data_IF_577212099965
#
_entry.id   IF_577212099965
#
_cell.length_a   1.000
_cell.length_b   1.000
_cell.length_c   1.000
_cell.angle_alpha   90.00
_cell.angle_beta   90.00
_cell.angle_gamma   90.00
#
_symmetry.space_group_name_H-M   'P 1'
#
loop_
_entity.id
_entity.type
_entity.pdbx_description
1 polymer ?
#
# COMPACT_ATOMS: atom_id res chain seq x y z
N UNK A 1 11.98 7.65 3.73
CA UNK A 1 12.75 8.83 3.44
C UNK A 1 13.66 9.65 5.25
N UNK A 2 14.67 10.58 4.42
CA UNK A 2 15.55 11.10 5.41
C UNK A 2 14.72 11.04 7.17
N UNK A 3 13.27 11.16 7.22
CA UNK A 3 12.53 11.46 8.42
C UNK A 3 12.73 10.36 9.13
N UNK A 4 12.50 9.11 8.30
CA UNK A 4 12.64 7.36 8.99
C UNK A 4 13.90 7.03 9.01
N UNK A 5 14.37 7.04 7.92
CA UNK A 5 15.98 6.16 7.64
C UNK A 5 17.19 6.99 7.92
N UNK A 6 17.11 8.33 8.57
CA UNK A 6 18.16 9.44 8.64
C UNK A 6 18.93 10.06 7.21
N UNK A 7 19.52 11.17 7.49
CA UNK A 7 20.26 11.90 6.35
C UNK A 7 21.55 10.81 6.17
N UNK A 8 21.85 11.14 4.66
CA UNK A 8 23.07 10.29 4.00
C UNK A 8 24.14 11.49 3.84
N UNK A 9 24.94 11.79 4.82
CA UNK A 9 26.00 12.78 5.40
C UNK A 9 27.56 12.03 4.86
N UNK A 10 28.23 12.72 4.23
CA UNK A 10 29.35 12.59 4.31
C UNK A 10 30.35 13.63 4.94
N UNK A 11 31.54 12.75 5.84
CA UNK A 11 32.57 13.88 5.79
C UNK A 11 31.83 14.13 7.52
N UNK A 12 31.21 13.36 8.15
CA UNK A 12 30.67 13.80 9.96
C UNK A 12 32.46 13.66 10.45
N UNK A 13 33.01 12.65 10.13
CA UNK A 13 34.13 12.41 10.70
C UNK A 13 35.43 12.67 10.36
N UNK A 14 35.31 13.50 9.64
CA UNK A 14 36.61 14.24 8.98
C UNK A 14 37.01 15.68 9.97
N UNK A 15 38.74 15.68 10.02
CA UNK A 15 38.67 17.03 10.91
C UNK A 15 38.99 18.19 10.14
N UNK A 16 39.32 18.01 8.66
CA UNK A 16 39.24 19.46 7.99
C UNK A 16 38.41 19.05 6.62
N UNK A 17 38.05 20.17 6.35
CA UNK A 17 37.81 20.30 5.11
C UNK A 17 38.35 21.02 3.99
N UNK A 18 38.47 20.24 2.58
CA UNK A 18 39.22 20.55 1.74
C UNK A 18 38.28 21.77 0.47
N UNK A 19 38.94 22.51 0.20
CA UNK A 19 38.11 23.55 -1.04
C UNK A 19 37.21 22.64 -1.98
N UNK A 20 37.59 21.70 -2.46
CA UNK A 20 36.60 20.91 -3.51
C UNK A 20 35.52 19.89 -2.56
N UNK A 21 35.70 20.16 -1.31
CA UNK A 21 34.36 19.43 -0.87
C UNK A 21 33.40 20.70 -0.28
N UNK A 22 33.52 22.10 -0.62
CA UNK A 22 32.53 22.79 0.09
C UNK A 22 31.23 22.16 -0.68
N UNK A 23 31.11 21.66 -2.12
CA UNK A 23 29.71 20.65 -2.97
C UNK A 23 28.89 20.24 -1.69
N UNK A 24 29.66 19.34 -0.84
CA UNK A 24 28.53 18.66 0.36
C UNK A 24 29.02 19.21 1.79
N UNK A 25 29.84 19.48 1.47
CA UNK A 25 29.59 20.15 3.08
C UNK A 25 30.65 21.47 3.59
N UNK A 26 30.22 22.19 4.50
CA UNK A 26 30.73 23.49 4.27
C UNK A 26 30.92 23.96 5.87
N UNK A 27 31.83 24.81 6.73
CA UNK A 27 31.86 25.35 7.97
C UNK A 27 31.99 26.72 7.79
N UNK A 28 31.18 27.21 8.68
CA UNK A 28 30.45 28.76 9.37
C UNK A 28 31.17 28.72 10.89
N UNK A 29 32.05 29.05 11.27
CA UNK A 29 32.14 28.98 12.89
C UNK A 29 32.80 27.80 13.23
N UNK A 30 31.38 27.34 14.16
CA UNK A 30 31.24 26.03 15.19
C UNK A 30 30.46 25.10 14.86
N UNK A 31 29.94 25.51 13.41
CA UNK A 31 29.12 24.31 12.93
C UNK A 31 29.56 24.65 11.61
N UNK A 32 29.37 22.53 10.86
CA UNK A 32 29.42 22.23 10.05
C UNK A 32 28.48 21.70 9.43
N UNK A 33 28.23 22.61 8.21
CA UNK A 33 26.87 22.06 6.96
C UNK A 33 26.92 20.57 6.34
N UNK A 34 26.39 20.28 6.23
CA UNK A 34 26.48 19.05 5.61
C UNK A 34 25.20 18.30 4.70
N UNK A 35 25.68 18.37 3.42
CA UNK A 35 24.56 18.13 2.45
C UNK A 35 24.03 16.51 2.17
N UNK A 36 22.85 16.57 2.49
CA UNK A 36 22.48 15.23 2.69
C UNK A 36 22.18 14.58 0.75
N UNK A 37 22.85 13.36 1.04
CA UNK A 37 22.98 13.05 -0.69
C UNK A 37 21.96 12.88 -1.31
N UNK A 38 20.60 12.23 -0.25
CA UNK A 38 19.46 11.72 -0.48
C UNK A 38 18.25 13.12 -0.64
N UNK A 39 18.57 13.79 0.08
CA UNK A 39 17.39 14.48 0.02
C UNK A 39 17.48 15.90 -0.48
N UNK A 40 18.83 16.18 -0.36
CA UNK A 40 19.84 17.78 -0.92
C UNK A 40 19.45 19.09 0.30
N UNK A 41 19.17 18.53 1.73
CA UNK A 41 19.20 19.56 2.58
C UNK A 41 20.50 19.72 2.98
N UNK A 42 20.41 20.82 4.24
CA UNK A 42 22.09 21.06 4.09
C UNK A 42 21.36 20.85 5.92
N UNK A 43 21.99 20.02 6.72
CA UNK A 43 21.71 19.84 8.19
C UNK A 43 22.92 20.42 8.74
N UNK A 44 22.93 21.09 9.81
CA UNK A 44 23.91 21.46 11.03
C UNK A 44 24.19 20.50 12.05
N UNK A 45 26.36 20.40 12.10
CA UNK A 45 26.30 19.79 13.00
C UNK A 45 27.29 19.73 13.88
N UNK A 46 27.88 19.80 15.04
CA UNK A 46 28.86 20.12 15.74
C UNK A 46 30.07 19.55 15.01
N UNK A 47 31.25 20.54 14.73
CA UNK A 47 32.34 19.32 14.78
C UNK A 47 32.85 18.42 15.07
N UNK A 48 33.10 16.87 14.52
CA UNK A 48 33.50 15.83 15.42
C UNK A 48 35.06 16.15 15.98
N UNK A 49 34.51 16.00 17.26
CA UNK A 49 35.22 16.25 18.76
C UNK A 49 36.79 14.86 18.72
N UNK A 50 36.18 13.72 18.27
CA UNK A 50 37.56 12.54 17.86
C UNK A 50 37.16 12.53 16.14
N UNK A 51 38.07 13.16 15.45
CA UNK A 51 37.71 12.64 13.59
C UNK A 51 38.42 11.46 13.62
N UNK A 52 38.04 10.40 12.98
CA UNK A 52 38.78 9.35 12.67
C UNK A 52 39.20 9.38 11.32
N UNK A 53 39.13 10.57 10.58
CA UNK A 53 40.30 10.76 9.57
C UNK A 53 40.15 12.30 9.24
N UNK A 54 41.82 12.53 8.36
CA UNK A 54 42.26 14.10 8.12
C UNK A 54 41.15 14.59 7.26
N UNK A 55 40.43 14.06 5.92
CA UNK A 55 39.64 14.82 5.23
C UNK A 55 38.51 13.78 5.21
N UNK A 56 37.24 14.18 4.50
CA UNK A 56 36.34 13.33 3.82
C UNK A 56 36.99 12.63 2.63
N UNK A 57 36.41 11.42 2.32
CA UNK A 57 36.23 10.38 1.16
C UNK A 57 36.81 11.27 0.17
N UNK A 58 37.41 10.88 -0.62
CA UNK A 58 37.39 11.33 -2.18
C UNK A 58 36.35 10.47 -2.51
N UNK A 59 36.20 11.54 -3.56
CA UNK A 59 34.57 11.64 -4.30
C UNK A 59 33.90 10.19 -5.59
N UNK A 60 34.68 9.73 -5.67
CA UNK A 60 35.04 8.32 -6.49
C UNK A 60 34.83 7.78 -5.23
N UNK A 61 34.88 7.08 -3.87
CA UNK A 61 34.85 6.49 -3.09
C UNK A 61 33.22 6.81 -1.99
N UNK A 62 32.87 8.00 -2.78
CA UNK A 62 31.65 8.22 -2.00
C UNK A 62 30.44 7.41 -2.71
N UNK A 63 29.74 6.23 -1.84
CA UNK A 63 28.70 5.77 -2.39
C UNK A 63 27.41 6.24 -2.02
N UNK A 64 27.28 7.13 -3.55
CA UNK A 64 25.72 8.23 -3.77
C UNK A 64 24.62 7.45 -3.29
N UNK A 65 23.52 7.22 -2.54
CA UNK A 65 22.31 6.66 -2.29
C UNK A 65 21.34 7.50 -3.30
N UNK A 66 20.76 6.35 -3.44
CA UNK A 66 19.36 6.52 -4.69
C UNK A 66 19.08 8.03 -4.57
N UNK A 67 18.97 8.52 -5.46
CA UNK A 67 17.93 10.42 -5.61
C UNK A 67 17.00 10.26 -6.85
N UNK A 68 16.53 10.60 -6.37
CA UNK A 68 15.47 11.40 -7.28
C UNK A 68 14.42 10.40 -7.78
N UNK A 69 14.50 9.96 -9.04
CA UNK A 69 13.81 8.72 -10.01
C UNK A 69 13.49 7.55 -9.21
N UNK A 70 14.85 7.15 -9.42
CA UNK A 70 15.13 5.73 -8.38
C UNK A 70 14.16 5.63 -6.80
N UNK A 71 14.17 6.62 -5.79
CA UNK A 71 12.92 6.96 -4.63
C UNK A 71 11.56 6.93 -5.47
N UNK A 72 11.39 7.96 -6.19
CA UNK A 72 9.95 7.55 -6.54
C UNK A 72 9.36 6.32 -7.54
N UNK A 73 9.93 5.91 -7.79
CA UNK A 73 9.73 4.96 -8.67
C UNK A 73 9.68 3.47 -7.73
N UNK A 74 10.53 3.45 -6.51
CA UNK A 74 10.14 2.47 -5.48
C UNK A 74 8.82 3.19 -4.77
N UNK A 75 8.50 4.01 -4.42
CA UNK A 75 7.09 5.06 -3.86
C UNK A 75 5.85 4.38 -5.10
N UNK A 76 6.21 4.62 -6.43
CA UNK A 76 5.20 4.60 -7.22
C UNK A 76 5.00 2.61 -7.70
N UNK A 77 6.12 1.90 -7.32
CA UNK A 77 5.80 0.21 -7.76
C UNK A 77 5.29 0.21 -6.38
N UNK A 78 5.21 0.61 -5.18
CA UNK A 78 4.54 0.46 -4.12
C UNK A 78 2.85 0.64 -4.14
N UNK A 79 3.05 1.84 -4.63
CA UNK A 79 1.39 2.29 -5.32
C UNK A 79 0.76 1.50 -5.81
N UNK A 80 1.63 0.61 -7.35
CA UNK A 80 1.02 -0.15 -7.95
C UNK A 80 0.50 -1.47 -7.05
N UNK A 81 1.67 -1.87 -6.34
CA UNK A 81 1.55 -3.49 -5.25
C UNK A 81 0.13 -3.05 -4.48
N UNK A 82 -0.30 -1.60 -3.56
CA UNK A 82 -1.35 -1.68 -2.60
C UNK A 82 -2.63 -1.34 -3.91
N UNK A 83 -2.29 -0.70 -4.79
CA UNK A 83 -4.04 -1.00 -5.74
C UNK A 83 -4.02 -2.25 -5.72
N UNK A 84 -3.33 -3.46 -6.61
CA UNK A 84 -3.27 -4.38 -6.57
C UNK A 84 -3.87 -5.24 -5.66
N UNK A 85 -3.60 -5.24 -4.27
CA UNK A 85 -3.94 -5.89 -3.02
C UNK A 85 -4.97 -5.81 -2.79
N UNK A 86 -5.87 -4.56 -3.28
CA UNK A 86 -7.06 -3.74 -2.67
C UNK A 86 -8.03 -4.76 -3.39
N UNK A 87 -7.74 -4.63 -4.81
CA UNK A 87 -8.87 -5.60 -5.84
C UNK A 87 -8.46 -6.72 -5.46
N UNK A 88 -7.39 -7.74 -5.03
CA UNK A 88 -7.72 -8.82 -4.42
C UNK A 88 -7.93 -9.47 -3.38
N UNK A 89 -8.31 -8.20 -2.30
CA UNK A 89 -8.82 -8.31 -1.36
C UNK A 89 -10.76 -7.96 -1.74
N UNK A 90 -11.03 -7.09 -2.57
CA UNK A 90 -11.95 -6.99 -3.05
C UNK A 90 -12.81 -8.36 -3.57
N UNK A 91 -12.03 -8.72 -4.97
CA UNK A 91 -12.27 -10.28 -5.11
C UNK A 91 -12.28 -11.38 -4.46
N UNK A 92 -11.34 -11.03 -3.53
CA UNK A 92 -11.48 -12.12 -1.89
C UNK A 92 -12.68 -12.23 -1.52
N UNK A 93 -13.07 -10.87 -0.80
CA UNK A 93 -14.34 -10.79 -0.77
C UNK A 93 -15.47 -11.35 -1.34
N UNK A 94 -16.00 -10.98 -2.07
CA UNK A 94 -16.94 -11.37 -3.15
C UNK A 94 -17.27 -12.29 -3.79
N UNK A 95 -16.02 -12.95 -4.25
CA UNK A 95 -16.04 -14.98 -4.41
C UNK A 95 -16.38 -15.70 -3.20
N UNK A 96 -15.52 -15.09 -1.96
CA UNK A 96 -15.98 -15.54 -0.48
C UNK A 96 -17.60 -15.77 -0.48
N UNK A 97 -18.00 -14.54 -0.34
CA UNK A 97 -19.85 -14.14 0.01
C UNK A 97 -20.39 -15.07 -1.38
N UNK A 98 -20.31 -15.32 -2.59
CA UNK A 98 -20.99 -15.89 -3.79
C UNK A 98 -20.79 -17.70 -3.43
N UNK A 99 -19.53 -17.81 -2.87
CA UNK A 99 -19.32 -19.27 -2.51
C UNK A 99 -20.50 -19.53 -1.09
N UNK A 100 -20.38 -18.70 -0.21
CA UNK A 100 -21.12 -18.69 1.16
C UNK A 100 -22.57 -18.98 0.93
N UNK A 101 -22.63 -18.04 -0.31
CA UNK A 101 -24.45 -17.92 -0.33
C UNK A 101 -24.46 -19.43 -1.20
N UNK A 102 -23.79 -19.64 -2.16
CA UNK A 102 -23.98 -20.72 -3.02
C UNK A 102 -24.23 -22.02 -2.02
N UNK A 103 -23.45 -22.44 -1.24
CA UNK A 103 -22.96 -23.28 -0.14
C UNK A 103 -24.33 -23.36 0.71
N UNK A 104 -24.69 -22.48 1.24
CA UNK A 104 -25.51 -22.14 2.23
C UNK A 104 -27.26 -21.56 1.97
N UNK A 105 -27.38 -22.47 0.46
CA UNK A 105 -29.07 -21.77 0.28
C UNK A 105 -29.92 -22.19 0.95
N UNK A 106 -30.18 -22.84 1.93
CA UNK A 106 -31.11 -23.48 3.07
C UNK A 106 -30.83 -22.61 4.26
N UNK A 107 -30.01 -22.87 4.54
CA UNK A 107 -29.60 -22.27 6.33
C UNK A 107 -29.29 -21.12 6.56
N UNK A 108 -28.63 -20.14 5.11
CA UNK A 108 -28.59 -18.71 5.05
C UNK A 108 -29.39 -17.93 4.62
N UNK A 109 -30.87 -18.71 3.77
CA UNK A 109 -32.05 -18.08 3.55
C UNK A 109 -32.51 -17.92 4.92
N UNK A 110 -32.90 -19.25 6.23
CA UNK A 110 -33.58 -18.67 7.14
C UNK A 110 -32.97 -17.63 8.12
N UNK A 111 -31.61 -17.60 8.15
CA UNK A 111 -31.60 -16.50 8.93
C UNK A 111 -31.37 -14.83 8.39
N UNK A 112 -31.30 -14.90 7.36
CA UNK A 112 -31.21 -13.50 6.58
C UNK A 112 -32.74 -13.37 6.67
N UNK A 113 -33.47 -13.84 6.26
CA UNK A 113 -35.25 -13.97 6.70
C UNK A 113 -35.43 -13.71 8.37
N UNK A 114 -35.31 -13.85 8.66
CA UNK A 114 -35.21 -13.89 10.29
C UNK A 114 -34.99 -12.67 10.76
N UNK A 115 -33.47 -12.09 10.64
CA UNK A 115 -33.19 -10.25 10.81
C UNK A 115 -34.00 -9.35 9.68
N UNK A 116 -34.76 -9.77 9.02
CA UNK A 116 -35.70 -8.98 8.10
C UNK A 116 -36.88 -9.17 8.49
N UNK A 117 -37.13 -10.34 8.65
CA UNK A 117 -38.29 -10.12 9.84
C UNK A 117 -38.46 -9.58 11.11
N UNK A 118 -37.31 -9.74 11.34
CA UNK A 118 -37.29 -9.09 13.04
C UNK A 118 -36.71 -7.62 12.64
N UNK A 119 -36.08 -7.28 11.88
CA UNK A 119 -36.12 -5.60 11.33
C UNK A 119 -37.44 -5.29 11.10
N UNK A 120 -38.44 -5.87 10.23
CA UNK A 120 -39.77 -5.56 9.45
C UNK A 120 -40.96 -5.29 10.91
N UNK A 121 -40.69 -6.72 12.04
CA UNK A 121 -41.16 -6.26 12.70
C UNK A 121 -40.66 -5.78 14.33
N UNK A 122 -39.69 -5.49 14.31
CA UNK A 122 -38.81 -4.38 15.86
C UNK A 122 -38.86 -3.34 15.13
N UNK A 123 -38.42 -2.80 13.93
CA UNK A 123 -38.35 -1.60 14.08
C UNK A 123 -39.82 -0.52 13.68
N UNK A 124 -40.04 -0.11 14.24
CA UNK A 124 -41.23 1.43 14.17
C UNK A 124 -42.60 0.63 14.34
N UNK A 125 -43.32 0.54 15.60
CA UNK A 125 -44.30 1.02 15.58
C UNK A 125 -44.56 2.96 15.41
N UNK A 126 -45.64 3.11 14.24
CA UNK A 126 -45.82 4.46 13.90
C UNK A 126 -45.37 4.90 12.27
N UNK A 127 -46.60 4.62 11.68
CA UNK A 127 -46.84 5.92 10.63
C UNK A 127 -45.64 5.90 9.45
N UNK A 128 -45.64 6.06 8.21
CA UNK A 128 -46.14 6.20 7.23
C UNK A 128 -45.79 6.09 5.90
N UNK A 129 -46.98 5.73 4.80
CA UNK A 129 -46.51 5.67 3.63
C UNK A 129 -45.82 5.49 2.69
N UNK A 130 -46.30 4.14 1.38
CA UNK A 130 -46.37 4.81 0.39
C UNK A 130 -45.06 3.47 -0.46
N UNK A 131 -45.45 2.85 -0.67
CA UNK A 131 -45.37 2.70 -2.55
C UNK A 131 -44.24 2.78 -3.13
N UNK A 132 -42.93 2.48 -3.04
CA UNK A 132 -41.63 2.80 -3.77
C UNK A 132 -40.19 2.19 -3.79
N UNK A 133 -40.62 0.96 -2.64
CA UNK A 133 -39.45 -0.15 -2.36
C UNK A 133 -39.54 -1.10 -2.81
N UNK A 134 -40.80 -2.06 -3.70
CA UNK A 134 -40.80 -3.59 -3.75
C UNK A 134 -40.09 -3.55 -5.37
N UNK A 135 -39.24 -2.71 -5.90
CA UNK A 135 -38.92 -2.61 -7.06
C UNK A 135 -36.60 -3.28 -6.85
N UNK A 136 -36.81 -2.63 -6.14
CA UNK A 136 -35.49 -3.15 -5.10
C UNK A 136 -35.42 -4.37 -4.95
N UNK A 137 -36.13 -4.87 -4.60
CA UNK A 137 -36.01 -5.88 -4.09
C UNK A 137 -36.21 -7.70 -5.07
N UNK A 138 -37.09 -6.78 -5.56
CA UNK A 138 -37.23 -7.90 -7.14
C UNK A 138 -35.83 -7.99 -8.11
N UNK A 139 -35.16 -6.96 -7.83
CA UNK A 139 -33.69 -6.89 -8.39
C UNK A 139 -32.81 -7.37 -7.71
N UNK A 140 -32.92 -7.71 -6.70
CA UNK A 140 -32.08 -8.22 -5.94
C UNK A 140 -32.16 -10.12 -5.69
N UNK A 141 -33.93 -10.16 -6.03
CA UNK A 141 -34.30 -11.23 -5.96
C UNK A 141 -34.00 -11.84 -7.13
N UNK A 142 -34.24 -11.16 -8.30
CA UNK A 142 -33.63 -12.11 -9.33
C UNK A 142 -32.16 -11.74 -9.75
N UNK A 143 -31.54 -11.11 -9.31
CA UNK A 143 -29.96 -11.88 -8.85
C UNK A 143 -29.29 -12.73 -8.19
N UNK A 144 -30.25 -13.06 -6.90
CA UNK A 144 -30.14 -14.23 -6.14
C UNK A 144 -30.90 -15.31 -6.50
N UNK A 145 -32.26 -15.31 -7.61
CA UNK A 145 -32.09 -16.71 -8.38
C UNK A 145 -31.51 -17.13 -9.68
N UNK A 146 -30.36 -16.48 -9.80
CA UNK A 146 -29.57 -17.30 -10.69
C UNK A 146 -28.86 -18.46 -9.85
N UNK A 147 -29.46 -19.35 -10.64
CA UNK A 147 -29.19 -20.53 -10.38
C UNK A 147 -27.69 -20.93 -9.80
N UNK A 148 -28.05 -21.78 -8.21
CA UNK A 148 -27.12 -21.64 -7.33
C UNK A 148 -25.42 -22.35 -7.99
N UNK A 149 -25.32 -23.25 -9.07
CA UNK A 149 -24.70 -23.25 -9.97
C UNK A 149 -23.72 -22.49 -10.34
N UNK A 150 -24.04 -21.07 -11.21
CA UNK A 150 -23.74 -19.98 -11.68
C UNK A 150 -22.90 -19.22 -10.64
N UNK A 151 -23.78 -19.09 -9.26
CA UNK A 151 -22.96 -17.88 -8.51
C UNK A 151 -21.63 -19.14 -7.81
N UNK A 152 -21.55 -20.15 -7.87
CA UNK A 152 -20.79 -20.90 -7.60
C UNK A 152 -19.53 -20.88 -8.56
N UNK A 153 -19.87 -20.98 -9.88
CA UNK A 153 -18.58 -20.59 -10.58
C UNK A 153 -17.81 -19.34 -10.94
N UNK A 154 -18.58 -18.79 -10.43
CA UNK A 154 -18.92 -16.98 -10.38
C UNK A 154 -17.58 -16.48 -9.10
N UNK A 155 -17.63 -17.28 -7.93
CA UNK A 155 -17.03 -17.26 -7.08
C UNK A 155 -15.49 -18.10 -6.94
N UNK A 156 -15.60 -19.12 -7.69
CA UNK A 156 -14.55 -19.67 -8.59
C UNK A 156 -13.44 -18.96 -9.15
N UNK A 157 -14.16 -17.89 -10.12
CA UNK A 157 -13.28 -17.48 -11.21
C UNK A 157 -12.90 -15.67 -10.06
N UNK A 158 -13.75 -15.74 -9.37
CA UNK A 158 -13.36 -14.46 -8.36
C UNK A 158 -12.07 -14.64 -7.49
N UNK A 159 -12.39 -16.01 -7.18
CA UNK A 159 -11.13 -16.49 -5.90
C UNK A 159 -10.01 -16.73 -7.00
N UNK A 160 -9.79 -17.21 -8.17
CA UNK A 160 -8.67 -17.36 -9.05
C UNK A 160 -7.90 -15.65 -9.33
N UNK A 161 -8.76 -15.12 -9.90
CA UNK A 161 -8.66 -13.85 -10.51
C UNK A 161 -7.69 -12.93 -9.08
N UNK A 162 -8.55 -13.07 -7.61
CA UNK A 162 -7.49 -12.18 -6.45
C UNK A 162 -6.58 -13.37 -6.02
N UNK A 163 -6.06 -14.37 -6.41
CA UNK A 163 -4.81 -15.07 -6.07
C UNK A 163 -4.18 -14.43 -7.39
N UNK A 164 -4.34 -15.02 -8.52
CA UNK A 164 -3.83 -13.98 -9.54
C UNK A 164 -2.95 -12.48 -9.46
N UNK A 165 -3.82 -11.36 -8.80
CA UNK A 165 -3.40 -10.35 -8.39
C UNK A 165 -2.70 -10.16 -7.00
N UNK A 166 -3.20 -11.05 -5.91
CA UNK A 166 -2.11 -11.36 -4.72
C UNK A 166 -0.46 -11.70 -5.13
N UNK A 167 -0.40 -12.45 -6.36
CA UNK A 167 1.05 -13.20 -6.64
C UNK A 167 2.01 -11.66 -7.51
N UNK A 168 0.88 -10.90 -8.38
CA UNK A 168 1.95 -9.62 -8.70
C UNK A 168 2.03 -8.51 -7.38
N UNK A 169 1.25 -8.74 -6.80
CA UNK A 169 1.59 -7.35 -5.58
C UNK A 169 2.82 -8.02 -4.90
N UNK A 170 2.92 -9.10 -4.23
CA UNK A 170 3.71 -10.17 -3.43
C UNK A 170 5.16 -9.38 -4.64
N UNK A 171 5.00 -10.00 -5.86
CA UNK A 171 6.17 -9.69 -6.85
C UNK A 171 6.55 -8.56 -6.73
N UNK A 172 6.11 -7.52 -6.95
CA UNK A 172 6.06 -5.98 -6.78
C UNK A 172 6.50 -6.11 -5.43
N UNK A 173 6.03 -6.05 -4.51
CA UNK A 173 6.76 -5.80 -3.14
C UNK A 173 8.18 -6.63 -3.21
N UNK A 174 8.23 -7.08 -3.47
CA UNK A 174 9.65 -8.16 -3.53
C UNK A 174 10.97 -7.41 -4.23
N UNK A 175 10.39 -6.87 -4.84
CA UNK A 175 11.36 -6.03 -6.16
C UNK A 175 11.88 -7.20 -7.13
N UNK A 176 11.26 -8.25 -6.56
CA UNK A 176 11.46 -9.60 -7.74
C UNK A 176 10.92 -9.53 -8.98
N UNK A 177 11.25 -9.02 -9.98
CA UNK A 177 10.24 -9.26 -11.16
C UNK A 177 10.43 -10.78 -11.30
N UNK A 178 9.77 -11.11 -11.01
CA UNK A 178 8.68 -12.51 -11.55
C UNK A 178 8.49 -12.36 -12.64
N UNK A 179 9.44 -13.06 -13.43
CA UNK A 179 9.14 -12.79 -14.89
C UNK A 179 8.24 -13.88 -15.82
N UNK A 180 6.69 -13.40 -15.35
CA UNK A 180 5.76 -14.17 -15.53
C UNK A 180 4.70 -12.76 -16.57
N UNK A 181 4.72 -12.75 -17.66
CA UNK A 181 3.63 -11.95 -18.88
C UNK A 181 4.81 -10.66 -19.14
N UNK A 182 5.48 -11.39 -20.27
CA UNK A 182 5.50 -10.04 -20.87
C UNK A 182 4.18 -9.79 -22.31
#
# INVERSE_FOLDING_TARGET
>A
MCGCAGHALVGTDAAKLRAQDELYAREQGRTRWLRCLRCDSWVARARPQHPARRYPPGRESIRIPRRGKALRDRLVLRAIAIDRLIHCVIFAALGIGALAIASNGEALRGRFYRVLTDLENGGAGGAAQSGRHVGFFHALDKLFSLRAGTLHELGIVLLAYALLEGFEAVGLWLNKRLAMIR
#
